data_IF_623254309041
#
_entry.id   IF_623254309041
#
_cell.length_a   1.000
_cell.length_b   1.000
_cell.length_c   1.000
_cell.angle_alpha   90.00
_cell.angle_beta   90.00
_cell.angle_gamma   90.00
#
_symmetry.space_group_name_H-M   'P 1'
#
loop_
_entity.id
_entity.type
_entity.pdbx_description
1 polymer ?
#
# COMPACT_ATOMS: atom_id res chain seq x y z
N UNK A 1 -36.07 80.05 29.74
CA UNK A 1 -35.91 78.61 29.88
C UNK A 1 -36.25 77.48 28.94
N UNK A 2 -35.88 77.26 27.96
CA UNK A 2 -36.31 76.30 27.42
C UNK A 2 -35.44 75.85 25.91
N UNK A 3 -34.59 74.36 26.08
CA UNK A 3 -34.00 74.18 25.27
C UNK A 3 -34.63 72.66 24.97
N UNK A 4 -34.87 72.49 23.54
CA UNK A 4 -34.55 70.91 22.32
C UNK A 4 -34.08 69.63 23.30
N UNK A 5 -35.19 69.17 23.41
CA UNK A 5 -34.53 67.61 23.72
C UNK A 5 -34.70 66.84 22.10
N UNK A 6 -33.64 66.08 21.75
CA UNK A 6 -33.56 65.77 20.70
C UNK A 6 -33.44 63.82 21.25
N UNK A 7 -34.40 63.40 20.54
CA UNK A 7 -34.70 62.05 21.20
C UNK A 7 -33.99 61.30 19.73
N UNK A 8 -32.58 60.71 20.41
CA UNK A 8 -31.87 59.68 19.58
C UNK A 8 -32.93 58.12 19.56
N UNK A 9 -33.07 57.76 18.18
CA UNK A 9 -33.66 56.59 17.90
C UNK A 9 -32.16 55.94 17.68
N UNK A 10 -31.64 55.03 18.34
CA UNK A 10 -30.19 53.99 18.39
C UNK A 10 -31.30 52.66 17.85
N UNK A 11 -31.09 52.08 16.42
CA UNK A 11 -31.30 51.42 15.93
C UNK A 11 -30.06 50.28 16.09
N UNK A 12 -30.81 49.04 17.14
CA UNK A 12 -30.16 48.08 17.76
C UNK A 12 -30.03 47.04 16.32
N UNK A 13 -29.00 47.24 15.69
CA UNK A 13 -28.61 45.73 14.76
C UNK A 13 -27.95 44.54 15.65
N UNK A 14 -28.67 43.27 15.33
CA UNK A 14 -28.43 41.95 16.13
C UNK A 14 -26.75 41.92 15.18
N UNK A 15 -26.28 41.90 15.93
CA UNK A 15 -24.61 41.02 15.57
C UNK A 15 -24.80 39.66 15.95
N UNK A 16 -25.23 38.84 14.26
CA UNK A 16 -25.54 37.61 14.25
C UNK A 16 -23.28 37.25 14.17
N UNK A 17 -23.56 36.64 15.41
CA UNK A 17 -22.04 35.86 15.67
C UNK A 17 -22.15 34.45 14.25
N UNK A 18 -21.14 34.52 12.88
CA UNK A 18 -21.41 33.04 12.42
C UNK A 18 -21.07 31.80 13.18
N UNK A 19 -22.24 31.30 13.02
CA UNK A 19 -22.22 30.03 13.98
C UNK A 19 -21.07 29.45 12.87
N UNK A 20 -20.10 29.05 13.76
CA UNK A 20 -18.94 28.09 13.17
C UNK A 20 -20.12 26.13 13.23
N UNK A 21 -20.83 26.26 11.93
CA UNK A 21 -21.22 25.13 12.01
C UNK A 21 -19.73 24.01 11.96
N UNK A 22 -19.48 23.36 13.15
CA UNK A 22 -18.07 22.14 13.23
C UNK A 22 -18.83 21.82 11.99
N UNK A 23 -17.80 21.85 10.98
CA UNK A 23 -18.28 20.69 9.70
C UNK A 23 -17.68 19.05 10.47
N UNK A 24 -18.78 18.64 10.65
CA UNK A 24 -18.68 17.31 10.63
C UNK A 24 -17.82 16.40 9.69
N UNK A 25 -16.95 16.41 9.60
CA UNK A 25 -15.73 15.57 8.88
C UNK A 25 -16.63 13.77 8.54
N UNK A 26 -17.03 13.53 7.33
CA UNK A 26 -18.09 12.50 6.75
C UNK A 26 -17.17 11.43 7.71
N UNK A 27 -17.74 10.57 8.72
CA UNK A 27 -17.92 9.70 9.48
C UNK A 27 -17.41 8.33 8.47
N UNK A 28 -15.88 8.63 8.47
CA UNK A 28 -15.39 7.76 7.92
C UNK A 28 -15.03 6.44 8.93
N UNK A 29 -14.95 5.03 8.29
CA UNK A 29 -14.98 3.94 9.66
C UNK A 29 -13.66 4.10 10.56
N UNK A 30 -14.96 3.92 11.46
CA UNK A 30 -13.28 3.83 13.00
C UNK A 30 -12.99 2.23 13.15
N UNK A 31 -11.69 2.30 13.47
CA UNK A 31 -10.99 0.74 13.99
C UNK A 31 -10.23 1.25 14.92
N UNK A 32 -10.48 0.15 15.67
CA UNK A 32 -9.42 -0.18 16.79
C UNK A 32 -8.36 -0.56 16.20
N UNK A 33 -7.29 -0.63 15.05
CA UNK A 33 -6.35 -0.77 14.97
C UNK A 33 -5.38 0.72 14.90
N UNK A 34 -4.41 0.67 15.19
CA UNK A 34 -3.35 2.35 15.57
C UNK A 34 -3.05 2.17 14.02
N UNK A 35 -2.61 1.35 13.25
CA UNK A 35 -2.17 1.44 11.39
C UNK A 35 -3.45 0.77 10.93
N UNK A 36 -4.08 1.23 10.06
CA UNK A 36 -4.86 0.42 8.85
C UNK A 36 -4.68 0.67 7.89
N UNK A 37 -4.64 0.22 6.81
CA UNK A 37 -4.16 0.38 5.64
C UNK A 37 -5.30 -1.07 4.61
N UNK A 38 -6.38 -0.71 3.45
CA UNK A 38 -6.99 -1.29 2.43
C UNK A 38 -6.68 -0.85 1.32
N UNK A 39 -6.97 -1.55 0.58
CA UNK A 39 -7.29 -1.71 -0.43
C UNK A 39 -8.14 -2.70 -2.01
N UNK A 40 -8.92 -1.78 -2.30
CA UNK A 40 -9.51 -3.02 -3.48
C UNK A 40 -8.04 -3.09 -4.54
N UNK A 41 -8.32 -4.73 -5.27
CA UNK A 41 -7.26 -4.79 -5.99
C UNK A 41 -7.52 -4.63 -7.17
N UNK A 42 -8.30 -4.65 -7.60
CA UNK A 42 -8.18 -4.60 -9.57
C UNK A 42 -8.44 -2.81 -9.97
N UNK A 43 -8.33 -2.26 -8.78
CA UNK A 43 -7.98 -0.56 -9.10
C UNK A 43 -7.23 -0.02 -8.68
N UNK A 44 -6.46 -0.21 -7.09
CA UNK A 44 -5.71 -0.03 -6.80
C UNK A 44 -6.54 1.05 -5.57
N UNK A 45 -7.97 0.87 -5.30
CA UNK A 45 -8.71 2.22 -4.99
C UNK A 45 -8.30 2.06 -3.18
N UNK A 46 -7.86 2.67 -2.21
CA UNK A 46 -7.61 3.01 -1.28
C UNK A 46 -8.84 2.85 -0.85
N UNK A 47 -9.25 1.92 0.45
CA UNK A 47 -11.00 1.81 1.08
C UNK A 47 -10.75 2.26 2.39
N UNK A 48 -10.10 2.15 3.20
CA UNK A 48 -8.99 2.41 4.92
C UNK A 48 -7.51 3.10 4.82
N UNK A 49 -7.10 3.86 5.21
CA UNK A 49 -5.86 4.34 5.70
C UNK A 49 -6.39 5.17 7.07
N UNK A 50 -5.55 4.67 8.06
CA UNK A 50 -5.28 5.56 9.35
C UNK A 50 -3.85 4.72 9.55
N UNK A 51 -2.68 6.37 9.56
CA UNK A 51 -1.53 5.93 10.29
C UNK A 51 -0.66 4.85 8.88
N UNK A 52 -1.11 4.68 8.02
CA UNK A 52 -0.49 3.63 6.73
C UNK A 52 0.86 3.70 6.65
N UNK A 53 1.42 5.05 7.05
CA UNK A 53 2.63 5.31 6.69
C UNK A 53 3.41 5.07 8.20
N UNK A 54 3.01 4.94 8.79
CA UNK A 54 3.86 5.06 10.45
C UNK A 54 4.04 4.10 10.57
N UNK A 55 5.58 3.50 10.89
CA UNK A 55 6.31 2.71 11.05
C UNK A 55 5.80 1.69 12.42
N UNK A 56 5.82 0.38 11.91
CA UNK A 56 5.68 -0.23 13.37
C UNK A 56 7.04 -1.30 13.35
N UNK A 57 7.08 -2.48 13.96
CA UNK A 57 7.94 -3.73 14.16
C UNK A 57 6.72 -4.22 13.42
N UNK A 58 7.57 -5.45 12.06
CA UNK A 58 6.98 -6.58 10.65
C UNK A 58 6.57 -7.85 12.65
N UNK A 59 7.09 -8.34 13.61
CA UNK A 59 6.90 -9.51 14.12
C UNK A 59 6.63 -10.33 12.60
N UNK A 60 6.12 -11.61 12.93
CA UNK A 60 6.17 -12.46 12.07
C UNK A 60 5.56 -12.20 10.62
N UNK A 61 4.80 -10.93 9.99
CA UNK A 61 4.70 -10.41 9.02
C UNK A 61 5.58 -10.47 8.44
N UNK A 62 7.16 -10.42 8.66
CA UNK A 62 8.55 -9.96 7.66
C UNK A 62 8.59 -11.45 6.74
N UNK A 63 7.71 -12.39 7.14
CA UNK A 63 8.25 -13.72 6.72
C UNK A 63 7.10 -13.87 5.40
N UNK A 64 6.33 -12.67 5.52
CA UNK A 64 5.67 -12.48 3.92
C UNK A 64 6.72 -12.01 2.99
N UNK A 65 8.20 -10.95 3.34
CA UNK A 65 9.27 -10.64 2.26
C UNK A 65 10.18 -11.91 2.18
N UNK A 66 10.11 -12.76 3.35
CA UNK A 66 11.07 -14.12 3.07
C UNK A 66 10.35 -15.01 1.87
N UNK A 67 8.85 -15.05 1.89
CA UNK A 67 8.04 -16.18 0.96
C UNK A 67 8.57 -15.52 -0.50
N UNK A 68 8.62 -14.04 -0.26
CA UNK A 68 8.47 -12.97 -2.15
C UNK A 68 10.02 -13.32 -1.98
N UNK A 69 10.90 -13.35 -1.50
CA UNK A 69 12.05 -13.63 -2.15
C UNK A 69 12.18 -15.39 -2.63
N UNK A 70 11.80 -16.27 -1.83
CA UNK A 70 11.34 -17.97 -2.35
C UNK A 70 10.57 -18.17 -3.41
N UNK A 71 9.57 -17.51 -3.43
CA UNK A 71 9.19 -17.33 -5.02
C UNK A 71 9.68 -16.44 -6.30
N UNK A 72 10.18 -15.78 -5.90
CA UNK A 72 11.09 -15.08 -6.56
C UNK A 72 12.03 -15.89 -7.40
N UNK A 73 12.55 -16.69 -6.66
CA UNK A 73 14.04 -17.54 -6.62
C UNK A 73 12.79 -18.90 -7.80
N UNK A 74 11.99 -19.28 -7.17
CA UNK A 74 11.32 -20.57 -7.77
C UNK A 74 10.50 -19.94 -8.72
N UNK A 75 10.37 -19.08 -9.32
CA UNK A 75 9.81 -18.37 -10.34
C UNK A 75 11.09 -18.32 -11.56
N UNK A 76 12.20 -17.62 -11.20
CA UNK A 76 13.47 -17.97 -11.63
C UNK A 76 14.22 -19.22 -12.30
N UNK A 77 13.68 -20.11 -11.57
CA UNK A 77 14.19 -21.63 -11.63
C UNK A 77 15.61 -21.34 -10.62
N UNK A 78 15.82 -20.67 -10.29
CA UNK A 78 17.40 -20.70 -9.61
C UNK A 78 17.24 -21.57 -8.07
N UNK A 79 15.92 -22.11 -7.69
CA UNK A 79 15.67 -23.11 -7.36
C UNK A 79 14.73 -23.76 -7.36
N UNK A 80 14.34 -25.19 -7.17
CA UNK A 80 12.79 -25.96 -6.84
C UNK A 80 12.40 -26.18 -5.84
N UNK A 81 10.57 -26.91 -6.06
CA UNK A 81 10.06 -27.27 -5.11
C UNK A 81 10.92 -28.50 -4.25
N UNK A 82 11.65 -28.85 -4.73
CA UNK A 82 12.66 -30.51 -4.21
C UNK A 82 13.80 -29.79 -4.16
N UNK A 83 14.48 -28.71 -4.04
CA UNK A 83 15.48 -28.39 -3.60
C UNK A 83 15.70 -28.74 -2.30
N UNK A 84 16.56 -29.18 -1.39
CA UNK A 84 16.92 -29.30 -0.06
C UNK A 84 18.07 -28.79 0.50
N UNK A 85 17.30 -27.90 1.73
CA UNK A 85 18.53 -27.45 2.56
C UNK A 85 19.17 -28.29 4.14
N UNK A 86 20.08 -27.89 4.55
CA UNK A 86 20.45 -28.98 5.60
C UNK A 86 19.82 -27.92 7.11
N UNK A 87 19.17 -28.86 8.14
CA UNK A 87 18.71 -27.67 9.32
C UNK A 87 20.06 -27.47 9.88
N UNK A 88 20.96 -26.36 9.72
CA UNK A 88 21.54 -25.60 10.87
C UNK A 88 21.32 -25.83 12.30
N UNK A 89 22.46 -25.79 12.87
CA UNK A 89 22.22 -25.86 14.85
C UNK A 89 22.25 -24.09 15.23
N UNK A 90 22.09 -23.54 14.15
CA UNK A 90 21.77 -21.99 14.53
C UNK A 90 20.01 -21.88 13.98
N UNK A 91 19.51 -22.23 13.06
CA UNK A 91 18.14 -22.35 12.41
C UNK A 91 17.28 -22.79 13.61
N UNK A 92 17.82 -24.07 14.67
CA UNK A 92 17.49 -25.38 15.35
C UNK A 92 17.26 -24.09 16.65
N UNK A 93 18.31 -23.99 16.54
CA UNK A 93 17.74 -23.44 18.23
C UNK A 93 17.70 -21.46 18.14
N UNK A 94 17.59 -21.23 16.93
CA UNK A 94 17.09 -19.76 17.61
C UNK A 94 15.63 -19.74 17.00
N UNK A 95 15.37 -20.53 15.57
CA UNK A 95 14.14 -20.76 15.16
C UNK A 95 13.02 -21.94 15.44
N UNK A 96 13.88 -23.01 16.04
CA UNK A 96 13.04 -23.97 16.17
C UNK A 96 13.01 -24.42 17.56
N UNK A 97 12.72 -26.02 18.09
CA UNK A 97 11.67 -26.53 19.19
C UNK A 97 12.76 -25.85 20.63
N UNK A 98 13.64 -25.50 20.73
CA UNK A 98 14.45 -24.84 22.01
C UNK A 98 14.13 -23.39 22.06
N UNK A 99 13.48 -22.99 20.75
CA UNK A 99 13.35 -21.19 20.78
C UNK A 99 12.23 -21.29 21.46
N UNK A 100 11.16 -21.81 21.78
CA UNK A 100 9.93 -21.79 21.93
C UNK A 100 8.96 -20.60 21.23
N UNK A 101 9.12 -20.48 20.23
CA UNK A 101 8.70 -19.87 19.20
C UNK A 101 8.19 -20.44 18.21
N UNK A 102 7.21 -20.06 17.18
CA UNK A 102 6.79 -20.78 16.10
C UNK A 102 7.89 -21.34 15.36
N UNK A 103 7.68 -23.00 14.96
CA UNK A 103 8.53 -23.58 14.10
C UNK A 103 7.69 -25.27 13.83
N UNK A 104 8.22 -25.07 13.23
CA UNK A 104 7.98 -26.70 12.41
C UNK A 104 8.59 -27.80 12.60
N UNK A 105 9.73 -27.83 14.20
CA UNK A 105 10.22 -28.94 14.56
C UNK A 105 10.94 -29.33 13.49
N UNK A 106 11.57 -28.37 12.65
CA UNK A 106 12.46 -28.92 11.95
C UNK A 106 13.79 -29.88 13.08
N UNK A 107 14.38 -31.28 12.25
CA UNK A 107 15.57 -31.94 13.04
C UNK A 107 17.30 -31.57 12.81
N UNK A 108 17.59 -31.18 13.74
CA UNK A 108 18.86 -30.84 13.16
C UNK A 108 19.68 -31.74 12.79
N UNK A 109 20.58 -31.66 11.64
CA UNK A 109 21.26 -32.61 11.08
C UNK A 109 20.60 -32.76 10.10
N UNK A 110 19.19 -32.73 9.58
CA UNK A 110 18.15 -33.15 8.64
C UNK A 110 18.26 -32.35 7.50
N UNK A 111 17.70 -32.40 6.14
CA UNK A 111 17.61 -32.04 5.23
C UNK A 111 16.14 -31.92 4.80
N UNK A 112 15.38 -30.47 4.31
CA UNK A 112 14.14 -30.46 3.90
C UNK A 112 13.97 -29.76 2.83
N UNK A 113 12.90 -30.32 2.01
CA UNK A 113 12.49 -29.84 0.67
C UNK A 113 12.43 -28.62 0.89
N UNK A 114 12.32 -27.32 -0.24
CA UNK A 114 11.78 -26.08 -0.10
C UNK A 114 10.35 -26.15 0.33
N UNK A 115 9.60 -27.08 -0.69
CA UNK A 115 8.50 -26.86 -0.49
C UNK A 115 7.82 -27.25 0.80
N UNK A 116 8.19 -28.26 1.50
CA UNK A 116 7.39 -28.30 2.93
C UNK A 116 8.24 -27.25 3.86
N UNK A 117 9.05 -26.83 4.10
CA UNK A 117 9.62 -24.91 4.49
C UNK A 117 8.54 -24.03 4.08
N UNK A 118 8.57 -24.20 2.51
CA UNK A 118 7.72 -22.98 2.14
C UNK A 118 5.75 -23.60 3.49
N UNK A 119 5.07 -24.42 3.66
CA UNK A 119 4.50 -25.03 4.39
C UNK A 119 4.33 -24.85 5.18
N UNK A 120 5.43 -25.30 6.16
CA UNK A 120 5.87 -24.87 7.26
C UNK A 120 5.60 -23.64 7.77
N UNK A 121 6.69 -22.42 6.90
CA UNK A 121 6.35 -21.05 7.43
C UNK A 121 4.63 -20.53 6.85
N UNK A 122 4.14 -20.66 5.72
CA UNK A 122 2.59 -20.28 5.44
C UNK A 122 1.53 -20.58 6.81
N UNK A 123 1.99 -22.13 7.13
CA UNK A 123 0.87 -22.45 8.07
C UNK A 123 0.77 -22.28 9.37
N UNK A 124 2.81 -22.43 9.60
CA UNK A 124 2.61 -22.55 10.67
C UNK A 124 3.61 -20.86 11.33
N UNK A 125 3.78 -20.40 10.65
CA UNK A 125 5.11 -19.06 10.83
C UNK A 125 6.13 -19.95 11.33
N UNK A 126 6.43 -20.83 10.68
CA UNK A 126 7.73 -21.22 11.13
C UNK A 126 9.23 -20.44 11.11
N UNK A 127 9.63 -20.14 12.25
CA UNK A 127 10.83 -19.33 12.17
C UNK A 127 11.99 -20.17 12.21
N UNK A 128 12.25 -21.42 12.22
CA UNK A 128 13.40 -22.34 11.64
C UNK A 128 13.08 -22.56 9.91
N UNK A 129 11.58 -22.70 9.71
CA UNK A 129 11.46 -22.92 8.33
C UNK A 129 11.93 -21.60 7.25
N UNK A 130 12.25 -20.48 8.14
CA UNK A 130 12.79 -19.31 7.42
C UNK A 130 14.16 -18.89 7.54
N UNK A 131 14.81 -19.45 8.79
CA UNK A 131 16.41 -19.50 8.51
C UNK A 131 16.99 -20.19 7.74
N UNK A 132 16.41 -21.64 7.69
CA UNK A 132 16.63 -22.43 6.71
C UNK A 132 16.68 -22.04 5.16
N UNK A 133 15.63 -21.67 5.14
CA UNK A 133 15.22 -20.85 3.68
C UNK A 133 16.49 -19.87 3.22
N UNK A 134 16.68 -18.89 3.94
CA UNK A 134 17.54 -18.09 4.63
C UNK A 134 19.38 -18.69 4.35
N UNK A 135 19.35 -19.24 4.87
CA UNK A 135 20.88 -20.00 5.21
C UNK A 135 21.19 -20.56 3.44
N UNK A 136 20.11 -21.46 3.30
CA UNK A 136 19.90 -21.81 1.90
C UNK A 136 20.39 -21.64 0.91
N UNK A 137 19.59 -20.33 0.66
CA UNK A 137 19.22 -19.54 -1.02
C UNK A 137 20.36 -18.09 -0.41
N UNK A 138 20.96 -18.05 0.55
CA UNK A 138 21.80 -16.71 0.74
C UNK A 138 23.35 -17.14 1.60
N UNK A 139 23.79 -18.53 2.17
CA UNK A 139 24.45 -18.56 2.84
C UNK A 139 24.55 -18.29 4.07
N UNK A 140 23.82 -16.96 4.53
CA UNK A 140 23.70 -16.65 5.81
C UNK A 140 22.24 -15.81 6.10
N UNK A 141 21.31 -16.05 6.71
CA UNK A 141 20.38 -15.35 7.47
C UNK A 141 20.60 -13.65 6.90
N UNK A 142 21.70 -13.55 7.16
CA UNK A 142 21.96 -11.45 7.27
C UNK A 142 22.23 -11.37 5.74
N UNK A 143 22.67 -11.77 5.18
CA UNK A 143 22.88 -11.52 3.65
C UNK A 143 21.11 -11.68 3.33
N UNK A 144 20.41 -12.86 3.55
CA UNK A 144 19.46 -12.69 2.65
C UNK A 144 18.30 -11.65 3.80
N UNK A 145 18.45 -11.15 4.68
CA UNK A 145 17.81 -9.91 5.72
C UNK A 145 18.08 -8.51 4.53
N UNK A 146 19.73 -8.55 3.82
CA UNK A 146 20.00 -7.39 3.21
C UNK A 146 19.32 -7.69 1.81
N UNK A 147 18.92 -8.61 1.05
CA UNK A 147 18.18 -9.04 0.29
C UNK A 147 16.50 -8.61 0.35
N UNK A 148 16.32 -8.95 1.33
CA UNK A 148 14.57 -8.81 1.81
C UNK A 148 14.94 -7.34 1.55
N UNK A 149 15.75 -6.26 2.27
CA UNK A 149 15.42 -4.68 2.69
C UNK A 149 15.89 -4.53 0.98
N UNK A 150 16.84 -5.08 0.05
CA UNK A 150 16.50 -4.62 -1.65
C UNK A 150 15.73 -4.76 -2.00
N UNK A 151 14.63 -5.80 -1.58
CA UNK A 151 13.90 -6.07 -2.60
C UNK A 151 12.48 -5.35 -2.04
N UNK A 152 12.52 -4.72 -1.46
CA UNK A 152 11.50 -4.08 -0.30
C UNK A 152 11.31 -2.48 -0.80
N UNK A 153 12.47 -2.30 -1.27
CA UNK A 153 13.40 -0.84 -2.07
C UNK A 153 12.53 -1.06 -3.74
N UNK A 154 12.59 -2.71 -4.23
CA UNK A 154 11.83 -2.29 -5.99
C UNK A 154 10.94 -2.30 -5.52
N UNK A 155 10.05 -2.56 -4.54
CA UNK A 155 8.54 -2.61 -4.43
C UNK A 155 7.87 -1.42 -4.01
N UNK A 156 8.78 0.13 -3.85
CA UNK A 156 9.01 1.16 -3.28
C UNK A 156 7.99 1.27 -1.69
N UNK A 157 8.41 -0.01 -1.01
CA UNK A 157 8.28 0.05 0.38
C UNK A 157 9.53 0.62 0.80
N UNK A 158 9.91 2.11 0.65
CA UNK A 158 11.11 2.48 0.95
C UNK A 158 11.75 3.05 2.24
N UNK A 159 10.40 2.69 3.17
CA UNK A 159 10.98 2.87 4.58
C UNK A 159 10.85 1.64 5.39
N UNK A 160 10.36 0.22 4.84
CA UNK A 160 10.87 -0.77 5.25
C UNK A 160 11.94 -1.31 5.43
N UNK A 161 12.75 -1.93 6.33
CA UNK A 161 13.85 -2.28 6.61
C UNK A 161 13.86 -3.84 7.53
N UNK A 162 14.31 -4.86 7.09
CA UNK A 162 14.08 -6.27 7.64
C UNK A 162 15.55 -6.84 7.82
N UNK A 163 16.37 -6.62 9.04
CA UNK A 163 17.25 -7.34 9.94
C UNK A 163 16.83 -9.01 10.00
N UNK A 164 16.16 -9.51 9.67
CA UNK A 164 16.35 -11.09 10.12
C UNK A 164 15.16 -11.56 8.92
N UNK A 165 15.32 -12.90 8.98
CA UNK A 165 14.09 -13.62 8.02
C UNK A 165 12.80 -13.89 8.46
N UNK A 166 12.95 -13.74 10.07
CA UNK A 166 11.74 -14.38 10.87
C UNK A 166 10.80 -13.23 11.11
N UNK A 167 10.92 -11.95 11.45
CA UNK A 167 10.79 -10.61 12.02
C UNK A 167 10.37 -10.96 13.62
N UNK A 168 11.53 -11.94 14.46
CA UNK A 168 12.07 -12.08 15.58
C UNK A 168 12.11 -10.30 15.93
N UNK A 169 12.40 -10.28 17.22
CA UNK A 169 12.58 -8.68 17.79
C UNK A 169 13.82 -8.57 17.90
N UNK A 170 14.52 -7.34 17.44
CA UNK A 170 15.94 -7.31 17.31
C UNK A 170 16.03 -5.66 17.40
N UNK A 171 14.61 -4.80 17.18
CA UNK A 171 15.06 -3.13 17.58
C UNK A 171 15.06 -2.19 16.08
N UNK A 172 15.03 -3.30 15.16
CA UNK A 172 15.15 -2.65 13.84
C UNK A 172 14.35 -2.94 12.86
N UNK A 173 14.22 -3.94 12.67
CA UNK A 173 13.24 -4.68 11.78
C UNK A 173 12.02 -3.28 11.70
N UNK A 174 11.85 -2.80 10.62
CA UNK A 174 10.84 -1.67 10.48
C UNK A 174 9.49 -2.03 9.47
N UNK A 175 8.22 -2.14 9.06
CA UNK A 175 7.25 -1.89 8.13
C UNK A 175 6.24 -0.82 8.51
N UNK A 176 5.40 -0.72 7.23
CA UNK A 176 4.34 0.24 7.08
C UNK A 176 3.06 -0.54 7.32
N UNK A 177 1.57 -0.31 7.47
CA UNK A 177 1.00 -0.71 6.75
C UNK A 177 0.48 -0.98 5.14
N UNK A 178 1.02 0.23 4.84
CA UNK A 178 0.86 0.60 3.42
C UNK A 178 1.78 -0.91 2.72
N UNK A 179 3.45 -0.42 2.66
CA UNK A 179 3.76 -1.12 2.60
C UNK A 179 3.76 -2.75 2.82
N UNK A 180 3.19 -3.40 3.56
CA UNK A 180 2.54 -4.88 3.85
C UNK A 180 1.54 -4.59 3.15
N UNK A 181 0.51 -4.25 2.38
CA UNK A 181 -0.72 -4.28 1.59
C UNK A 181 0.04 -4.21 0.47
N UNK A 182 1.00 -3.38 -0.26
CA UNK A 182 1.93 -3.64 -1.53
C UNK A 182 2.81 -4.90 -1.46
N UNK A 183 3.20 -5.49 -0.63
CA UNK A 183 3.49 -6.76 -0.33
C UNK A 183 2.88 -7.96 -0.78
N UNK A 184 1.75 -7.43 -0.29
CA UNK A 184 0.13 -8.82 -0.12
C UNK A 184 0.46 -9.10 -1.64
N UNK A 185 -0.10 -7.44 -2.07
CA UNK A 185 -0.46 -7.70 -3.95
C UNK A 185 0.89 -8.26 -4.64
N UNK A 186 2.01 -7.54 -4.37
CA UNK A 186 2.93 -8.05 -5.12
C UNK A 186 3.19 -10.22 -5.13
N UNK A 187 3.12 -10.69 -3.79
CA UNK A 187 3.01 -11.49 -3.31
C UNK A 187 1.89 -12.40 -4.40
N UNK A 188 0.80 -12.12 -4.85
CA UNK A 188 -0.45 -12.36 -5.00
C UNK A 188 -0.37 -12.51 -6.69
N UNK A 189 0.08 -11.42 -7.02
CA UNK A 189 -0.08 -10.98 -8.37
C UNK A 189 1.48 -11.56 -9.33
N UNK A 190 2.61 -11.62 -8.38
CA UNK A 190 4.02 -12.40 -9.45
C UNK A 190 4.08 -13.52 -9.25
N UNK A 191 3.67 -14.34 -7.84
CA UNK A 191 3.42 -15.95 -7.80
C UNK A 191 2.28 -16.35 -7.68
N UNK A 192 0.86 -15.96 -8.48
CA UNK A 192 0.14 -16.75 -8.33
C UNK A 192 -0.32 -18.48 -8.19
N UNK A 193 1.39 -18.62 -8.88
CA UNK A 193 1.10 -20.16 -8.77
C UNK A 193 1.70 -20.43 -7.15
N UNK A 194 2.23 -19.85 -6.67
CA UNK A 194 2.53 -20.22 -5.38
C UNK A 194 1.59 -19.42 -4.28
N UNK A 195 0.72 -18.55 -3.95
CA UNK A 195 0.19 -17.72 -3.57
C UNK A 195 -0.72 -18.45 -2.68
N UNK A 196 -1.15 -19.75 -3.12
CA UNK A 196 -2.49 -20.80 -2.60
C UNK A 196 -1.94 -21.61 -1.40
N UNK A 197 -0.12 -21.68 -0.95
CA UNK A 197 0.09 -22.12 0.30
C UNK A 197 -0.61 -20.76 1.43
N UNK A 198 -0.85 -19.53 1.52
CA UNK A 198 -1.15 -18.84 2.48
C UNK A 198 -2.56 -19.34 2.79
N UNK A 199 -3.39 -19.92 1.67
CA UNK A 199 -4.42 -20.47 1.97
C UNK A 199 -4.66 -22.11 2.88
N UNK A 200 -3.27 -22.92 2.84
CA UNK A 200 -3.42 -24.09 3.15
C UNK A 200 -4.09 -24.20 4.58
N UNK A 201 -5.08 -25.02 4.55
CA UNK A 201 -5.65 -25.30 6.25
C UNK A 201 -5.13 -25.78 7.29
N UNK A 202 -4.19 -26.76 6.83
CA UNK A 202 -3.34 -27.87 8.06
C UNK A 202 -2.26 -27.97 7.57
N UNK A 203 -1.05 -28.85 8.07
CA UNK A 203 0.09 -28.91 7.25
C UNK A 203 0.43 -29.79 8.32
N UNK A 204 0.75 -31.50 7.39
CA UNK A 204 1.31 -32.76 8.17
C UNK A 204 3.07 -32.97 7.86
N UNK A 205 3.96 -32.55 9.17
CA UNK A 205 5.29 -32.70 9.14
C UNK A 205 5.63 -33.14 10.03
N UNK A 206 6.61 -34.02 9.88
CA UNK A 206 7.06 -35.47 10.60
C UNK A 206 6.28 -35.94 11.53
N UNK A 207 4.87 -36.02 11.16
CA UNK A 207 3.84 -36.82 12.39
C UNK A 207 2.98 -35.94 13.21
N UNK A 208 3.41 -34.27 13.12
CA UNK A 208 2.72 -33.45 13.67
C UNK A 208 1.91 -32.96 13.06
N UNK A 209 0.49 -33.32 12.88
CA UNK A 209 -0.74 -32.31 12.04
C UNK A 209 -0.76 -30.96 13.38
N UNK A 210 -0.44 -29.88 12.08
CA UNK A 210 -0.81 -28.59 12.74
C UNK A 210 -1.71 -27.70 11.71
N UNK A 211 -2.67 -26.83 11.94
CA UNK A 211 -3.18 -26.12 11.51
C UNK A 211 -3.17 -24.64 11.25
N UNK A 212 -3.14 -24.35 10.17
CA UNK A 212 -3.08 -22.75 9.47
C UNK A 212 -3.08 -21.75 10.80
N UNK A 213 -2.85 -20.67 11.39
CA UNK A 213 -2.62 -19.99 11.90
C UNK A 213 -3.43 -18.84 11.76
N UNK A 214 -3.80 -18.87 10.81
CA UNK A 214 -4.84 -17.25 10.49
C UNK A 214 -6.58 -17.99 10.48
N UNK A 215 -6.73 -16.76 11.20
CA UNK A 215 -7.83 -17.16 12.09
C UNK A 215 -8.96 -16.67 10.95
N UNK A 216 -9.16 -16.25 10.03
CA UNK A 216 -9.63 -15.52 9.05
C UNK A 216 -10.38 -16.95 7.98
N UNK A 217 -9.63 -18.19 7.59
CA UNK A 217 -9.89 -19.24 7.02
C UNK A 217 -10.42 -19.96 7.91
N UNK A 218 -11.85 -20.32 7.04
CA UNK A 218 -13.06 -20.92 7.45
C UNK A 218 -13.88 -20.27 7.97
N UNK A 219 -13.95 -18.95 8.25
CA UNK A 219 -14.95 -18.23 8.21
C UNK A 219 -15.99 -17.46 7.06
N UNK A 220 -15.77 -17.97 6.09
CA UNK A 220 -16.65 -17.80 4.74
C UNK A 220 -16.41 -16.51 4.56
N UNK A 221 -15.55 -16.07 4.96
CA UNK A 221 -14.90 -14.23 4.05
C UNK A 221 -14.43 -14.30 3.04
N UNK A 222 -14.27 -15.35 2.36
CA UNK A 222 -13.80 -15.60 0.95
C UNK A 222 -12.64 -15.38 1.31
N UNK A 223 -11.25 -15.24 2.61
CA UNK A 223 -10.00 -15.76 2.81
C UNK A 223 -9.28 -16.08 2.42
N UNK A 224 -8.05 -16.02 1.96
CA UNK A 224 -7.29 -16.94 1.68
C UNK A 224 -5.52 -16.59 1.40
N UNK A 225 -5.51 -15.39 2.73
CA UNK A 225 -4.17 -15.13 3.19
C UNK A 225 -4.24 -14.23 4.49
N UNK A 226 -3.05 -13.47 4.66
CA UNK A 226 -1.52 -14.10 4.39
C UNK A 226 -1.50 -14.12 5.84
N UNK A 227 -0.91 -13.49 7.08
CA UNK A 227 0.26 -13.73 7.88
C UNK A 227 -0.67 -12.97 9.32
N UNK A 228 0.19 -13.54 10.49
CA UNK A 228 -0.60 -12.99 11.76
C UNK A 228 1.02 -12.55 12.58
N UNK A 229 1.40 -11.26 13.01
CA UNK A 229 2.09 -11.08 13.83
C UNK A 229 1.69 -10.56 15.34
N UNK A 230 2.66 -10.62 15.81
CA UNK A 230 2.55 -10.28 17.82
C UNK A 230 3.71 -9.18 17.88
N UNK A 231 4.00 -8.09 18.14
CA UNK A 231 5.02 -7.89 19.15
C UNK A 231 5.02 -6.95 20.64
N UNK A 232 5.84 -7.74 21.20
CA UNK A 232 5.60 -7.10 22.59
C UNK A 232 5.83 -5.14 22.80
N UNK A 233 4.70 -5.00 23.42
CA UNK A 233 4.77 -3.59 23.59
C UNK A 233 3.73 -2.61 22.36
N UNK A 234 4.17 -3.43 21.01
CA UNK A 234 3.30 -3.10 19.72
C UNK A 234 1.97 -3.60 19.73
N UNK A 235 1.24 -5.04 19.99
CA UNK A 235 0.36 -5.43 19.80
C UNK A 235 0.28 -6.60 18.76
N UNK A 236 -1.03 -6.57 18.42
CA UNK A 236 -1.32 -7.49 17.33
C UNK A 236 -1.21 -7.30 15.63
N UNK A 237 -1.04 -7.41 15.02
CA UNK A 237 -1.21 -7.31 13.89
C UNK A 237 -1.21 -8.63 13.01
N UNK A 238 -1.99 -8.09 11.66
CA UNK A 238 -2.34 -9.36 10.27
C UNK A 238 -2.25 -8.45 9.12
N UNK A 239 -1.63 -8.95 8.21
CA UNK A 239 -2.14 -8.57 6.98
C UNK A 239 -2.71 -9.99 6.13
N UNK A 240 -4.26 -9.41 5.76
CA UNK A 240 -5.19 -10.45 4.95
C UNK A 240 -5.48 -10.29 3.52
N UNK A 241 -6.05 -11.30 2.79
CA UNK A 241 -6.24 -10.61 1.91
C UNK A 241 -8.04 -11.76 1.80
N UNK A 242 -8.79 -11.23 0.98
CA UNK A 242 -10.28 -11.62 0.51
C UNK A 242 -10.56 -11.66 -0.46
N UNK A 243 -11.26 -12.38 -1.31
CA UNK A 243 -11.83 -12.81 -2.39
C UNK A 243 -13.28 -12.84 -2.82
N UNK A 244 -14.29 -12.04 -3.46
CA UNK A 244 -15.72 -12.69 -2.93
C UNK A 244 -15.96 -11.88 -4.36
N UNK A 245 -17.20 -12.25 -5.36
CA UNK A 245 -17.57 -11.84 -6.05
C UNK A 245 -16.86 -11.12 -7.11
N UNK A 246 -15.45 -11.40 -7.22
CA UNK A 246 -14.83 -10.94 -8.31
C UNK A 246 -14.11 -9.98 -7.74
N UNK A 247 -14.28 -8.98 -6.16
CA UNK A 247 -13.56 -8.58 -5.18
C UNK A 247 -12.60 -8.77 -4.79
N UNK A 248 -11.60 -8.55 -5.06
CA UNK A 248 -10.17 -8.93 -4.00
C UNK A 248 -10.05 -7.33 -3.18
N UNK A 249 -9.51 -7.69 -1.88
CA UNK A 249 -9.44 -6.69 -0.73
C UNK A 249 -7.93 -7.27 -0.63
N UNK A 250 -7.25 -6.78 -0.22
CA UNK A 250 -5.73 -6.80 0.71
C UNK A 250 -6.16 -5.51 2.12
N UNK A 251 -5.67 -5.85 3.11
CA UNK A 251 -5.44 -5.52 3.88
C UNK A 251 -4.78 -5.77 5.45
N UNK A 252 -4.27 -4.29 5.84
CA UNK A 252 -3.03 -4.66 6.59
C UNK A 252 -3.58 -3.77 8.10
N UNK A 253 -3.35 -4.37 8.93
CA UNK A 253 -3.89 -3.93 10.44
C UNK A 253 -2.76 -4.01 11.37
N UNK A 254 -2.21 -2.81 12.28
CA UNK A 254 -1.24 -2.94 13.29
C UNK A 254 -1.85 -2.32 14.77
N UNK A 255 -1.28 -2.60 15.62
CA UNK A 255 -1.10 -2.20 17.06
C UNK A 255 -2.88 -2.56 17.76
N UNK A 256 -3.04 -3.91 17.39
CA UNK A 256 -4.66 -4.68 18.19
C UNK A 256 -4.13 -5.25 19.08
N UNK A 257 -4.61 -4.72 20.54
CA UNK A 257 -4.91 -4.98 21.75
C UNK A 257 -4.61 -6.77 22.29
N UNK A 258 -5.24 -7.24 21.51
CA UNK A 258 -5.44 -8.78 21.63
C UNK A 258 -5.61 -10.25 20.73
N UNK A 259 -5.17 -11.25 20.44
CA UNK A 259 -5.41 -11.67 19.38
C UNK A 259 -7.13 -12.06 18.87
N UNK A 260 -7.60 -12.08 19.66
CA UNK A 260 -9.29 -12.01 20.09
C UNK A 260 -9.57 -10.61 19.15
N UNK A 261 -9.68 -9.91 19.40
CA UNK A 261 -9.59 -8.11 19.36
C UNK A 261 -9.18 -7.83 17.60
N UNK A 262 -7.84 -8.74 17.61
CA UNK A 262 -7.37 -8.64 15.53
C UNK A 262 -8.15 -9.56 14.88
N UNK A 263 -8.85 -10.60 15.47
CA UNK A 263 -9.36 -11.20 14.65
C UNK A 263 -11.11 -10.58 14.05
N UNK A 264 -11.84 -10.47 15.03
CA UNK A 264 -13.23 -9.51 14.98
C UNK A 264 -12.95 -8.34 14.44
N UNK A 265 -12.11 -7.63 14.45
CA UNK A 265 -11.80 -6.11 13.72
C UNK A 265 -11.80 -6.42 12.39
N UNK A 266 -10.44 -7.59 12.01
CA UNK A 266 -10.13 -7.95 10.89
C UNK A 266 -11.35 -8.29 9.94
N UNK A 267 -12.03 -9.22 10.76
CA UNK A 267 -13.78 -9.72 9.64
C UNK A 267 -14.48 -8.13 9.93
N UNK A 268 -14.76 -7.61 10.81
CA UNK A 268 -15.52 -6.40 10.67
C UNK A 268 -15.02 -5.24 9.46
N UNK A 269 -13.81 -5.33 8.87
CA UNK A 269 -13.18 -4.61 8.10
C UNK A 269 -13.27 -4.93 6.81
N UNK A 270 -13.18 -6.21 6.91
CA UNK A 270 -12.97 -6.80 5.58
C UNK A 270 -14.50 -6.65 4.90
N UNK A 271 -15.71 -7.24 5.72
CA UNK A 271 -17.28 -7.54 5.68
C UNK A 271 -17.51 -5.77 5.11
N UNK A 272 -17.08 -5.21 5.64
CA UNK A 272 -16.95 -3.54 4.95
C UNK A 272 -16.61 -3.16 4.24
N UNK A 273 -15.42 -3.24 3.84
CA UNK A 273 -14.75 -3.52 2.17
C UNK A 273 -15.66 -4.01 1.25
N UNK A 274 -15.86 -5.17 1.46
CA UNK A 274 -16.86 -5.99 0.53
C UNK A 274 -17.90 -5.10 0.26
N UNK A 275 -19.04 -4.52 1.02
CA UNK A 275 -20.48 -4.42 0.93
C UNK A 275 -20.42 -2.94 0.60
N UNK A 276 -19.98 -1.90 1.33
CA UNK A 276 -20.13 -0.51 1.58
C UNK A 276 -19.39 0.52 0.26
N UNK A 277 -18.98 -0.11 -1.02
CA UNK A 277 -18.28 0.16 -2.00
C UNK A 277 -18.64 -0.67 -3.19
N UNK A 278 -19.13 0.33 -4.51
CA UNK A 278 -19.28 0.22 -5.34
C UNK A 278 -18.76 0.76 -6.61
N UNK A 279 -18.27 -0.38 -7.31
CA UNK A 279 -17.31 0.47 -8.76
C UNK A 279 -17.60 1.69 -9.70
N UNK A 280 -17.32 2.65 -9.63
CA UNK A 280 -17.61 3.48 -10.47
C UNK A 280 -16.03 4.02 -11.82
N UNK A 281 -16.81 3.80 -12.79
CA UNK A 281 -16.28 3.72 -13.87
C UNK A 281 -15.98 5.45 -14.41
N UNK A 282 -14.48 6.23 -14.46
CA UNK A 282 -14.54 7.53 -14.93
C UNK A 282 -14.30 7.71 -15.90
N UNK A 283 -13.34 7.20 -16.65
CA UNK A 283 -12.83 7.29 -18.00
C UNK A 283 -12.99 5.84 -18.49
N UNK A 284 -13.13 5.80 -20.00
CA UNK A 284 -12.80 4.37 -20.69
C UNK A 284 -11.31 4.40 -21.10
N UNK A 285 -11.29 3.16 -21.61
CA UNK A 285 -10.06 3.20 -22.06
C UNK A 285 -10.10 4.15 -23.46
N UNK A 286 -8.61 4.45 -23.64
CA UNK A 286 -8.01 5.17 -24.69
C UNK A 286 -8.92 7.04 -24.40
N UNK A 287 -9.91 7.03 -23.15
CA UNK A 287 -10.79 8.63 -22.96
C UNK A 287 -9.58 9.89 -22.96
N UNK A 288 -9.79 10.69 -23.49
CA UNK A 288 -9.01 11.61 -22.90
C UNK A 288 -9.22 12.11 -21.76
N UNK A 289 -8.45 12.16 -20.61
CA UNK A 289 -8.48 12.28 -18.99
C UNK A 289 -8.39 13.78 -19.18
N UNK A 290 -7.53 14.29 -19.86
CA UNK A 290 -7.44 16.06 -19.71
C UNK A 290 -6.32 16.50 -21.08
N UNK A 291 -5.49 17.42 -20.74
CA UNK A 291 -4.44 18.52 -21.45
C UNK A 291 -3.59 18.95 -20.68
N UNK A 292 -2.08 18.79 -21.06
CA UNK A 292 -0.97 18.91 -20.42
C UNK A 292 -0.07 20.37 -21.24
N UNK A 293 0.37 21.27 -20.93
CA UNK A 293 0.48 22.46 -21.70
C UNK A 293 2.32 21.99 -21.98
N UNK A 294 2.57 22.29 -23.24
CA UNK A 294 3.87 21.78 -24.12
C UNK A 294 4.46 22.96 -24.57
N UNK A 295 5.43 24.09 -24.05
CA UNK A 295 6.51 24.26 -24.72
C UNK A 295 7.13 24.39 -25.93
N UNK A 296 7.05 25.19 -26.91
CA UNK A 296 8.34 25.07 -27.93
C UNK A 296 7.39 24.17 -28.81
N UNK A 297 6.47 23.34 -28.69
CA UNK A 297 5.93 23.01 -29.42
C UNK A 297 4.77 23.44 -31.01
N UNK A 298 4.71 22.57 -31.77
CA UNK A 298 4.19 22.87 -32.96
C UNK A 298 2.13 22.99 -32.54
N UNK A 299 1.88 22.33 -31.16
CA UNK A 299 1.01 22.56 -30.88
C UNK A 299 1.39 22.71 -29.23
N UNK A 300 0.85 23.73 -28.42
CA UNK A 300 0.95 24.43 -27.02
C UNK A 300 0.37 23.31 -26.33
N UNK A 301 -0.59 22.48 -26.33
CA UNK A 301 -0.64 21.18 -25.64
C UNK A 301 -0.93 19.75 -26.19
N UNK A 302 -0.41 19.13 -24.86
CA UNK A 302 -0.80 17.55 -25.73
C UNK A 302 -2.16 17.10 -25.17
N UNK A 303 -3.08 15.74 -25.57
CA UNK A 303 -4.04 15.23 -24.82
C UNK A 303 -3.30 14.19 -23.81
N UNK A 304 -3.97 14.17 -22.77
CA UNK A 304 -3.81 13.13 -22.12
C UNK A 304 -4.49 11.64 -21.77
N UNK A 305 -4.13 10.08 -21.73
CA UNK A 305 -5.05 9.18 -21.82
C UNK A 305 -4.34 8.42 -20.88
N UNK A 306 -4.82 7.68 -20.37
CA UNK A 306 -4.36 6.09 -19.05
C UNK A 306 -4.01 5.31 -20.05
N UNK A 307 -3.40 3.69 -19.51
CA UNK A 307 -3.34 2.88 -19.82
C UNK A 307 -4.26 1.96 -19.51
N UNK A 308 -5.04 2.10 -19.74
CA UNK A 308 -6.52 1.17 -19.70
C UNK A 308 -7.79 2.01 -18.64
N UNK A 309 -8.85 1.50 -18.95
CA UNK A 309 -9.97 2.30 -17.87
C UNK A 309 -9.63 2.42 -17.03
N UNK A 310 -10.14 3.85 -16.30
CA UNK A 310 -10.15 4.34 -14.70
C UNK A 310 -11.43 3.83 -14.19
N UNK A 311 -11.16 3.22 -13.75
CA UNK A 311 -12.75 3.13 -12.21
C UNK A 311 -12.38 3.33 -10.88
N UNK A 312 -13.04 3.45 -10.10
CA UNK A 312 -12.53 3.86 -8.81
C UNK A 312 -13.60 3.31 -7.60
N UNK A 313 -13.17 2.67 -6.63
CA UNK A 313 -14.52 2.17 -5.69
C UNK A 313 -14.94 2.97 -4.34
N UNK A 314 -16.17 3.61 -4.71
CA UNK A 314 -16.79 4.76 -3.65
C UNK A 314 -17.96 4.35 -2.73
N UNK A 315 -17.68 4.72 -1.79
CA UNK A 315 -18.91 4.38 -0.36
C UNK A 315 -20.66 4.55 -0.74
N UNK A 316 -21.06 3.37 -1.47
CA UNK A 316 -22.64 3.76 -1.09
C UNK A 316 -23.38 4.33 -0.69
N UNK A 317 -22.82 4.48 0.86
CA UNK A 317 -23.44 5.41 1.39
C UNK A 317 -22.60 6.99 1.75
N UNK A 318 -23.61 8.02 1.27
CA UNK A 318 -22.81 9.52 1.45
C UNK A 318 -21.23 9.39 0.29
N UNK A 319 -21.52 8.84 -1.05
CA UNK A 319 -20.23 9.25 -1.99
C UNK A 319 -20.08 10.80 -1.75
N UNK A 320 -18.55 11.09 -1.15
CA UNK A 320 -18.03 12.28 -1.18
C UNK A 320 -17.87 12.90 -2.59
N UNK A 321 -18.02 14.33 -2.82
CA UNK A 321 -17.73 14.71 -3.98
C UNK A 321 -16.14 14.13 -4.63
N UNK A 322 -16.36 13.60 -5.13
CA UNK A 322 -15.26 13.18 -6.24
C UNK A 322 -14.30 14.35 -6.75
N UNK A 323 -12.89 14.37 -6.82
CA UNK A 323 -12.73 15.44 -7.05
C UNK A 323 -10.95 14.86 -8.07
N UNK A 324 -10.72 15.01 -9.20
CA UNK A 324 -9.48 14.46 -9.71
C UNK A 324 -8.76 16.03 -10.72
N UNK A 325 -7.53 15.11 -10.25
CA UNK A 325 -6.37 17.02 -11.13
C UNK A 325 -5.52 16.08 -11.27
N UNK A 326 -4.75 16.74 -12.24
CA UNK A 326 -3.55 16.43 -13.08
C UNK A 326 -2.65 16.82 -12.54
N UNK A 327 -1.52 16.15 -11.65
CA UNK A 327 -0.44 16.27 -11.74
C UNK A 327 0.71 15.93 -12.65
N UNK A 328 1.45 17.37 -13.05
CA UNK A 328 2.78 16.53 -13.76
C UNK A 328 4.36 18.36 -13.79
N UNK A 329 5.33 17.99 -14.37
CA UNK A 329 6.07 19.10 -14.47
C UNK A 329 5.86 20.04 -15.25
N UNK A 330 5.24 21.21 -14.81
CA UNK A 330 4.91 22.14 -16.07
C UNK A 330 5.96 23.10 -16.53
N UNK A 331 6.04 23.51 -17.53
CA UNK A 331 5.50 22.97 -18.55
C UNK A 331 6.12 21.40 -19.24
N UNK A 332 5.92 20.65 -20.35
CA UNK A 332 6.34 19.77 -21.07
C UNK A 332 6.94 20.02 -22.26
N UNK A 333 7.93 19.96 -22.24
CA UNK A 333 9.24 21.04 -23.63
C UNK A 333 8.95 19.70 -24.65
N UNK A 334 8.78 20.45 -25.65
CA UNK A 334 9.34 19.90 -27.08
C UNK A 334 10.60 18.99 -27.63
N UNK A 335 11.12 18.62 -28.55
CA UNK A 335 9.57 17.00 -28.71
C UNK A 335 8.87 16.48 -27.52
N UNK A 336 8.07 16.29 -27.51
CA UNK A 336 7.61 15.07 -26.57
C UNK A 336 7.01 13.64 -27.34
N UNK A 337 7.18 12.85 -27.47
CA UNK A 337 6.86 11.26 -27.98
C UNK A 337 5.25 11.05 -27.45
N UNK A 338 4.90 10.57 -28.41
CA UNK A 338 3.53 9.49 -27.88
C UNK A 338 3.86 8.57 -27.45
N UNK A 339 2.87 8.06 -26.45
CA UNK A 339 2.91 7.19 -24.99
C UNK A 339 4.12 7.05 -24.40
N UNK A 340 4.56 8.66 -23.77
CA UNK A 340 5.58 9.20 -23.16
C UNK A 340 4.44 9.48 -21.66
N UNK A 341 4.86 9.06 -20.52
CA UNK A 341 4.63 9.47 -18.98
C UNK A 341 4.74 10.80 -19.72
N UNK A 342 3.36 11.40 -18.56
CA UNK A 342 3.48 13.33 -19.04
C UNK A 342 3.22 13.70 -17.09
N UNK A 343 2.28 12.87 -16.92
CA UNK A 343 2.14 12.99 -15.26
C UNK A 343 0.69 12.31 -14.30
N UNK A 344 0.38 12.71 -13.40
CA UNK A 344 -0.81 11.67 -12.62
C UNK A 344 -1.41 12.09 -12.60
N UNK A 345 -2.85 11.62 -12.79
CA UNK A 345 -4.11 11.70 -12.40
C UNK A 345 -4.25 11.14 -10.91
N UNK A 346 -4.41 12.63 -10.29
CA UNK A 346 -4.93 12.07 -8.57
C UNK A 346 -6.48 12.55 -8.27
N UNK A 347 -7.05 11.14 -7.98
CA UNK A 347 -8.53 10.96 -7.26
C UNK A 347 -8.65 11.53 -6.04
N UNK A 348 -9.39 11.98 -5.99
CA UNK A 348 -9.88 12.08 -4.14
C UNK A 348 -10.82 12.63 -3.92
N UNK A 349 -11.78 12.24 -3.01
CA UNK A 349 -12.90 12.02 -2.61
C UNK A 349 -12.60 12.66 -1.15
N UNK A 350 -13.40 14.23 -0.98
CA UNK A 350 -12.72 15.17 -0.08
C UNK A 350 -11.32 15.48 0.01
N UNK A 351 -11.12 15.52 1.45
CA UNK A 351 -9.33 15.70 1.38
C UNK A 351 -8.56 14.08 1.36
N UNK A 352 -8.99 12.96 0.97
CA UNK A 352 -8.10 11.91 1.02
C UNK A 352 -8.25 11.09 -0.09
N UNK A 353 -6.63 10.66 -0.56
CA UNK A 353 -6.06 10.29 -1.71
C UNK A 353 -7.27 8.89 -1.83
N UNK A 354 -7.70 8.51 -3.14
CA UNK A 354 -8.46 7.34 -3.53
C UNK A 354 -7.55 6.62 -4.21
N UNK A 355 -7.24 7.09 -5.27
CA UNK A 355 -6.06 6.55 -6.57
C UNK A 355 -5.05 7.49 -7.23
N UNK A 356 -4.01 6.76 -7.32
CA UNK A 356 -3.00 7.53 -8.77
C UNK A 356 -2.97 7.15 -10.02
N UNK A 357 -3.00 7.27 -10.96
CA UNK A 357 -2.95 6.71 -12.18
C UNK A 357 -2.32 7.62 -13.23
N UNK A 358 -0.90 7.24 -13.65
CA UNK A 358 -0.04 7.39 -14.58
C UNK A 358 -0.78 7.87 -15.79
N UNK A 359 -0.10 8.83 -16.39
CA UNK A 359 -0.99 9.64 -17.38
C UNK A 359 -0.12 9.40 -18.80
N UNK A 360 -0.32 9.55 -19.87
CA UNK A 360 0.40 9.30 -20.74
C UNK A 360 -0.16 10.31 -22.28
N UNK A 361 0.84 10.75 -23.10
CA UNK A 361 0.45 11.48 -24.50
C UNK A 361 -0.46 10.67 -25.33
N UNK A 362 -1.26 11.36 -26.09
CA UNK A 362 -2.37 10.28 -27.01
C UNK A 362 -1.25 10.65 -28.11
N UNK A 363 -0.44 11.58 -28.00
CA UNK A 363 0.23 11.75 -29.64
C UNK A 363 1.50 12.85 -28.84
N UNK A 364 2.20 12.44 -29.89
CA UNK A 364 3.79 13.30 -30.27
C UNK A 364 3.36 14.55 -30.51
N UNK A 365 4.35 15.40 -29.86
CA UNK A 365 4.08 16.87 -30.28
C UNK A 365 5.61 17.26 -31.18
N UNK A 366 5.86 17.54 -32.13
CA UNK A 366 6.93 17.98 -32.42
C UNK A 366 7.50 19.48 -31.88
N UNK A 367 9.07 19.85 -32.64
CA UNK A 367 9.07 20.68 -32.50
C UNK A 367 8.33 22.07 -33.42
N UNK A 368 7.98 23.47 -32.54
CA UNK A 368 7.54 24.28 -33.37
C UNK A 368 8.62 25.39 -34.33
N UNK A 369 7.54 26.10 -34.84
CA UNK A 369 8.77 27.19 -35.69
C UNK A 369 9.25 28.11 -34.51
N UNK A 370 10.22 28.90 -35.08
CA UNK A 370 10.99 30.02 -34.11
C UNK A 370 10.13 30.83 -33.85
N UNK A 371 8.97 31.12 -34.62
CA UNK A 371 8.13 32.16 -33.57
C UNK A 371 7.35 31.65 -32.71
N UNK A 372 6.75 29.97 -32.76
CA UNK A 372 6.23 29.59 -32.02
C UNK A 372 6.90 29.99 -30.60
N UNK A 373 8.22 29.36 -30.15
CA UNK A 373 8.93 29.19 -29.74
C UNK A 373 9.38 30.71 -28.73
N UNK A 374 9.52 31.68 -29.68
CA UNK A 374 9.76 33.01 -29.03
C UNK A 374 8.05 33.44 -28.37
N UNK A 375 7.37 32.89 -28.89
CA UNK A 375 5.92 33.72 -28.40
C UNK A 375 5.63 32.68 -27.09
N UNK A 376 6.31 31.67 -26.74
CA UNK A 376 6.52 30.46 -25.56
C UNK A 376 7.24 31.04 -24.84
N UNK A 377 8.35 31.83 -24.94
CA UNK A 377 8.92 31.96 -24.36
C UNK A 377 8.75 33.66 -23.51
N UNK A 378 8.02 34.65 -24.46
CA UNK A 378 7.68 35.80 -24.20
C UNK A 378 6.66 35.39 -23.25
N UNK A 379 5.61 34.40 -23.45
CA UNK A 379 4.37 34.24 -22.03
C UNK A 379 4.91 33.71 -20.60
N UNK A 380 6.17 33.06 -20.77
CA UNK A 380 7.23 32.09 -20.01
C UNK A 380 7.80 33.07 -18.98
N UNK A 381 8.36 33.93 -19.35
CA UNK A 381 8.74 35.20 -18.79
C UNK A 381 7.79 36.14 -18.41
N UNK A 382 6.77 36.07 -18.96
CA UNK A 382 5.46 37.22 -18.63
C UNK A 382 4.93 36.66 -17.43
N UNK A 383 4.97 35.18 -17.29
CA UNK A 383 4.32 34.38 -16.20
C UNK A 383 5.18 34.31 -15.07
N UNK A 384 6.54 34.08 -15.33
CA UNK A 384 7.68 34.11 -14.63
C UNK A 384 7.75 35.80 -13.82
N UNK A 385 7.63 36.73 -14.81
CA UNK A 385 7.32 38.32 -13.87
C UNK A 385 6.18 38.55 -12.87
N UNK A 386 5.20 37.98 -13.72
CA UNK A 386 3.74 38.08 -12.79
C UNK A 386 3.42 37.09 -11.62
N UNK A 387 4.50 36.24 -11.53
CA UNK A 387 4.26 35.28 -10.48
C UNK A 387 5.26 34.79 -9.28
N UNK A 388 6.52 35.87 -9.89
CA UNK A 388 7.62 35.71 -9.08
C UNK A 388 8.06 35.98 -7.37
N UNK A 389 6.87 36.57 -7.04
CA UNK A 389 6.55 37.09 -5.52
C UNK A 389 5.51 35.90 -4.98
N UNK A 390 4.99 34.53 -5.86
CA UNK A 390 4.17 33.31 -5.70
C UNK A 390 5.32 32.71 -5.23
N UNK A 391 7.13 32.32 -5.64
CA UNK A 391 7.91 31.91 -5.71
C UNK A 391 8.96 31.97 -4.56
N UNK A 392 9.06 33.54 -4.11
CA UNK A 392 9.96 34.32 -3.19
C UNK A 392 9.53 33.88 -1.99
N UNK A 393 8.73 33.30 -1.76
CA UNK A 393 8.36 32.59 -0.04
C UNK A 393 10.28 31.58 0.16
N UNK A 394 11.49 31.76 0.00
CA UNK A 394 11.98 31.58 1.05
C UNK A 394 12.53 31.91 2.21
N UNK A 395 11.74 31.33 3.40
CA UNK A 395 12.61 31.94 4.91
C UNK A 395 13.66 31.37 4.65
N UNK A 396 14.72 32.06 4.71
CA UNK A 396 15.85 31.03 5.52
C UNK A 396 16.13 31.18 6.83
N UNK A 397 16.16 29.36 6.43
CA UNK A 397 16.85 28.86 8.14
C UNK A 397 18.23 28.17 7.52
#
# INVERSE_FOLDING_TARGET
MLKRLLRLCACLLPFASPSNAAETAPAGFVTKAAQAYMIEASTGTVLLAKNEEQSFSPASLAKLMTMDLVFGSLKKGEITLDTEYPVSEYAWRTGGAPSRTATMFAALKSHIRVEDLIKGVAVQGANDGCIILAEGMSGTEGNFAAAMTRRAQTLDMQKSIFTNSTGLPDGKSKVSARDLVTLAVDLQQSYPEYYHYFAQPDFEWNKIFQRNRNPLLGLGLGADGLATGFAEGEGYSIVASAERDGKRLFLALGGIASDKERTEETKRILEWGQTAFEDRQLFADKEIVGAASVYGGQTGKVDLVAKGPVSVYIPVSNPDRLSARIVYRWPLTAPVAADAEAGTLVISAGGRILREVPLYTAQGVEQGSLTSRAVDALLELGESLLFSWLWDTAEPT
#
